data_IF_284888082471
#
_entry.id   IF_284888082471
#
_cell.length_a   1.000
_cell.length_b   1.000
_cell.length_c   1.000
_cell.angle_alpha   90.00
_cell.angle_beta   90.00
_cell.angle_gamma   90.00
#
_symmetry.space_group_name_H-M   'P 1'
#
loop_
_entity.id
_entity.type
_entity.pdbx_description
1 polymer ?
#
# COMPACT_ATOMS: atom_id res chain seq x y z
N UNK A 1 17.33 41.58 -25.58
CA UNK A 1 17.85 40.91 -24.32
C UNK A 1 17.15 41.45 -23.24
N UNK A 2 16.72 42.47 -22.87
CA UNK A 2 15.25 42.49 -21.88
C UNK A 2 14.30 42.06 -21.59
N UNK A 3 13.31 41.80 -22.76
CA UNK A 3 12.03 41.51 -23.03
C UNK A 3 12.30 39.65 -23.28
N UNK A 4 13.04 39.48 -24.00
CA UNK A 4 13.66 38.14 -23.92
C UNK A 4 13.78 37.60 -22.67
N UNK A 5 14.55 38.01 -21.96
CA UNK A 5 15.07 37.46 -20.38
C UNK A 5 13.51 37.40 -19.31
N UNK A 6 12.41 38.76 -19.32
CA UNK A 6 11.57 39.01 -19.04
C UNK A 6 10.66 37.84 -19.65
N UNK A 7 10.15 37.75 -21.12
CA UNK A 7 9.64 35.82 -21.46
C UNK A 7 9.90 34.37 -21.18
N UNK A 8 11.76 34.77 -20.35
CA UNK A 8 11.91 33.61 -20.18
C UNK A 8 11.35 32.96 -18.45
N UNK A 9 11.75 34.26 -18.19
CA UNK A 9 11.20 34.42 -16.27
C UNK A 9 9.50 34.20 -16.24
N UNK A 10 9.07 34.60 -17.22
CA UNK A 10 7.44 34.13 -16.89
C UNK A 10 7.34 32.97 -17.56
N UNK A 11 7.86 32.11 -18.28
CA UNK A 11 7.68 30.85 -18.46
C UNK A 11 8.35 30.00 -17.59
N UNK A 12 9.09 30.55 -16.76
CA UNK A 12 9.48 29.76 -15.83
C UNK A 12 8.31 29.73 -14.59
N UNK A 13 7.59 30.96 -14.38
CA UNK A 13 6.76 31.04 -13.43
C UNK A 13 5.54 30.13 -13.93
N UNK A 14 5.55 29.73 -15.16
CA UNK A 14 4.00 28.88 -15.37
C UNK A 14 4.33 27.77 -15.54
N UNK A 15 5.21 26.89 -15.05
CA UNK A 15 5.54 24.93 -14.79
C UNK A 15 4.77 24.92 -13.64
N UNK A 16 3.60 24.35 -13.17
CA UNK A 16 3.19 24.19 -12.16
C UNK A 16 4.15 23.24 -11.05
N UNK A 17 4.45 23.74 -10.32
CA UNK A 17 4.90 22.71 -9.12
C UNK A 17 3.95 21.51 -9.05
N UNK A 18 4.37 20.48 -9.40
CA UNK A 18 3.23 19.19 -8.62
C UNK A 18 3.98 18.87 -7.37
N UNK A 19 3.01 19.60 -5.98
CA UNK A 19 3.03 18.99 -5.03
C UNK A 19 2.60 18.04 -5.04
N UNK A 20 3.02 16.62 -4.16
CA UNK A 20 2.26 15.52 -4.08
C UNK A 20 1.97 15.45 -2.57
N UNK A 21 0.43 16.06 -2.47
CA UNK A 21 0.63 15.96 -1.12
C UNK A 21 -0.79 15.06 -0.91
N UNK A 22 -0.53 13.41 -1.38
CA UNK A 22 -1.21 12.20 -1.26
C UNK A 22 -0.47 11.91 0.00
N UNK A 23 -0.96 12.18 1.33
CA UNK A 23 -1.01 11.14 2.69
C UNK A 23 -1.49 9.78 2.39
N UNK A 24 -0.69 8.60 2.74
CA UNK A 24 -1.37 7.35 1.97
C UNK A 24 -0.52 6.40 3.39
N UNK A 25 -1.32 5.43 3.83
CA UNK A 25 -0.63 4.25 4.39
C UNK A 25 0.64 3.51 3.96
N UNK A 26 1.44 3.70 4.36
CA UNK A 26 2.99 2.85 3.87
C UNK A 26 3.25 1.81 4.40
N UNK A 27 3.05 1.66 6.00
CA UNK A 27 2.87 0.25 6.60
C UNK A 27 2.12 -0.10 7.24
N UNK A 28 1.96 -1.19 7.70
CA UNK A 28 0.88 -1.63 8.76
C UNK A 28 1.27 -2.95 9.41
N UNK A 29 0.84 -3.20 10.71
CA UNK A 29 0.93 -4.40 11.43
C UNK A 29 -0.10 -4.38 12.73
N UNK A 30 -1.23 -4.90 11.82
CA UNK A 30 -0.97 -5.78 10.67
C UNK A 30 -0.82 -5.43 9.50
N UNK A 31 -0.48 -6.53 8.72
CA UNK A 31 -0.26 -5.94 7.24
C UNK A 31 -2.35 -6.24 6.33
N UNK A 32 -1.58 -5.17 5.77
CA UNK A 32 -3.86 -5.48 4.77
C UNK A 32 -3.44 -6.95 4.07
N UNK A 33 -4.42 -7.41 4.30
CA UNK A 33 -4.63 -9.27 3.94
C UNK A 33 -4.10 -9.62 4.97
N UNK A 34 -3.41 -9.81 6.13
CA UNK A 34 -2.16 -10.84 6.55
C UNK A 34 -3.40 -11.69 7.45
N UNK A 35 -2.62 -13.10 7.82
CA UNK A 35 -3.49 -13.94 8.26
C UNK A 35 -2.98 -14.54 9.60
N UNK A 36 -2.97 -13.98 10.72
CA UNK A 36 -2.32 -14.36 11.98
C UNK A 36 -2.98 -15.72 12.38
N UNK A 37 -1.82 -16.33 12.92
CA UNK A 37 -2.33 -17.33 13.83
C UNK A 37 -2.39 -17.18 15.40
N UNK A 38 -2.30 -15.75 15.84
CA UNK A 38 -2.19 -15.34 16.98
C UNK A 38 -2.78 -14.22 17.28
N UNK A 39 -3.25 -13.86 18.42
CA UNK A 39 -3.82 -12.13 18.63
C UNK A 39 -2.48 -11.53 18.74
N UNK A 40 -2.83 -10.26 17.94
CA UNK A 40 -1.84 -9.36 17.87
C UNK A 40 -2.06 -8.43 19.11
N UNK A 41 -1.16 -8.22 19.76
CA UNK A 41 -1.40 -6.83 21.35
C UNK A 41 -1.34 -5.63 21.06
N UNK A 42 -0.71 -5.12 20.01
CA UNK A 42 -0.74 -3.81 18.96
C UNK A 42 -1.22 -3.82 17.67
N UNK A 43 -1.44 -2.72 16.82
CA UNK A 43 -1.92 -2.07 15.53
C UNK A 43 -0.81 -0.91 15.83
N UNK A 44 -0.06 -1.03 14.58
CA UNK A 44 0.59 0.11 14.01
C UNK A 44 0.67 0.32 12.89
N UNK A 45 0.26 1.56 12.40
CA UNK A 45 -0.12 2.62 11.38
C UNK A 45 1.48 3.00 10.94
N UNK A 46 1.82 3.28 9.65
CA UNK A 46 2.97 4.11 9.30
C UNK A 46 2.50 4.49 8.29
N UNK A 47 2.58 5.92 7.99
CA UNK A 47 2.16 7.17 6.88
C UNK A 47 3.57 7.36 6.11
N UNK A 48 3.47 7.80 4.98
CA UNK A 48 4.52 8.73 4.37
C UNK A 48 4.27 10.12 4.71
N UNK A 49 3.43 10.83 5.54
CA UNK A 49 3.67 11.81 5.96
C UNK A 49 3.75 11.96 7.64
N UNK A 50 4.12 12.76 8.47
CA UNK A 50 4.22 13.49 10.02
C UNK A 50 2.67 12.68 10.00
N UNK A 51 1.97 12.36 11.46
CA UNK A 51 0.33 12.00 11.61
C UNK A 51 0.58 13.38 12.84
N UNK A 52 -0.27 14.24 12.59
CA UNK A 52 -0.55 15.43 13.79
C UNK A 52 -1.86 14.76 14.85
N UNK A 53 -1.61 15.26 16.25
CA UNK A 53 -2.84 15.28 16.90
C UNK A 53 -3.89 15.15 16.99
N UNK A 54 -4.62 14.04 17.33
CA UNK A 54 -6.47 14.10 17.02
C UNK A 54 -6.40 13.14 16.19
N UNK A 55 -5.51 12.50 15.33
CA UNK A 55 -5.64 11.60 14.84
C UNK A 55 -5.91 9.97 15.27
N UNK A 56 -6.56 9.17 14.88
CA UNK A 56 -7.42 7.69 15.77
C UNK A 56 -7.57 6.64 14.46
N UNK A 57 -7.69 5.51 14.85
CA UNK A 57 -8.32 4.44 14.53
C UNK A 57 -8.91 3.62 15.17
N UNK A 58 -10.06 2.94 14.74
CA UNK A 58 -10.55 2.15 15.21
C UNK A 58 -10.34 0.38 14.50
N UNK A 59 -10.54 -0.49 15.82
CA UNK A 59 -10.82 -1.92 14.94
C UNK A 59 -11.98 -2.51 14.97
N UNK A 60 -12.61 -3.11 13.53
CA UNK A 60 -14.06 -3.61 13.88
C UNK A 60 -13.82 -5.37 13.51
N UNK A 61 -14.81 -5.73 14.50
CA UNK A 61 -14.85 -6.82 14.35
C UNK A 61 -15.72 -7.95 13.56
N UNK A 62 -15.77 -9.21 13.33
CA UNK A 62 -16.51 -10.14 12.66
C UNK A 62 -17.95 -9.74 12.90
N UNK A 63 -18.21 -9.08 13.55
CA UNK A 63 -19.89 -8.73 14.07
C UNK A 63 -20.26 -7.68 13.48
N UNK A 64 -19.31 -6.71 13.57
CA UNK A 64 -19.24 -5.68 13.04
C UNK A 64 -19.83 -4.41 14.13
N UNK A 65 -19.07 -5.11 15.25
CA UNK A 65 -18.91 -4.48 16.31
C UNK A 65 -17.05 -3.52 16.39
N UNK A 66 -17.05 -2.61 17.18
CA UNK A 66 -15.56 -1.94 18.00
C UNK A 66 -14.93 -2.61 18.76
N UNK A 67 -13.78 -3.33 18.71
CA UNK A 67 -12.84 -3.78 19.13
C UNK A 67 -11.99 -2.50 20.16
N UNK A 68 -12.40 -2.95 21.93
CA UNK A 68 -11.38 -1.92 22.29
C UNK A 68 -10.08 -1.21 21.99
N UNK A 69 -9.54 -0.15 21.88
CA UNK A 69 -8.04 0.24 21.59
C UNK A 69 -7.60 1.02 22.64
N UNK A 70 -6.79 0.83 23.40
CA UNK A 70 -6.35 1.49 24.50
C UNK A 70 -4.63 2.44 24.03
N UNK A 71 -4.51 3.46 24.46
CA UNK A 71 -2.98 4.12 24.52
C UNK A 71 -2.43 4.20 23.21
N UNK A 72 -3.87 5.01 22.58
CA UNK A 72 -3.22 5.45 21.01
C UNK A 72 -2.18 6.90 21.41
N UNK A 73 -1.03 6.39 20.57
CA UNK A 73 0.14 6.77 20.36
C UNK A 73 0.72 7.56 19.22
N UNK A 74 1.38 8.65 18.87
CA UNK A 74 1.72 9.06 17.70
C UNK A 74 3.17 9.67 17.62
N UNK A 75 3.91 8.61 17.17
CA UNK A 75 5.39 9.28 16.48
C UNK A 75 6.14 9.64 15.40
N UNK A 76 6.11 10.74 14.95
CA UNK A 76 6.76 11.27 13.95
C UNK A 76 5.31 10.90 12.49
N UNK A 77 5.48 9.88 11.68
CA UNK A 77 4.67 9.09 11.02
C UNK A 77 3.77 7.93 10.84
N UNK A 78 4.20 7.67 12.58
CA UNK A 78 3.20 6.40 12.81
C UNK A 78 2.46 6.42 13.92
N UNK A 79 1.10 5.79 14.27
CA UNK A 79 -0.01 5.72 14.81
C UNK A 79 -0.12 4.34 15.34
N UNK A 80 -0.28 4.25 16.58
CA UNK A 80 -0.44 3.13 17.04
C UNK A 80 -1.05 2.96 18.27
N UNK A 81 -1.73 1.62 18.93
CA UNK A 81 -2.78 1.50 19.97
C UNK A 81 -2.50 -0.14 20.65
N UNK A 82 -2.59 -0.33 21.52
CA UNK A 82 -2.71 -1.44 22.34
C UNK A 82 -4.35 -1.93 22.59
N UNK A 83 -4.47 -3.41 21.87
CA UNK A 83 -5.35 -4.38 22.42
C UNK A 83 -5.61 -5.01 23.43
N UNK A 84 -5.79 -4.80 24.42
CA UNK A 84 -5.66 -4.94 25.68
C UNK A 84 -6.71 -6.18 26.23
N UNK A 85 -7.40 -7.18 25.06
CA UNK A 85 -8.55 -8.14 24.72
C UNK A 85 -7.80 -9.09 23.87
N UNK A 86 -7.68 -10.48 23.99
CA UNK A 86 -7.37 -11.22 22.53
C UNK A 86 -8.48 -11.15 21.93
N UNK A 87 -8.45 -11.11 20.40
CA UNK A 87 -9.08 -11.33 19.59
C UNK A 87 -9.72 -12.60 19.31
N UNK A 88 -11.09 -13.05 18.93
CA UNK A 88 -11.27 -14.24 18.67
C UNK A 88 -11.00 -14.43 16.72
N UNK A 89 -10.75 -15.91 16.60
CA UNK A 89 -10.89 -16.40 15.34
C UNK A 89 -11.96 -15.26 14.40
N UNK A 90 -11.60 -15.26 13.22
CA UNK A 90 -12.06 -14.58 12.32
C UNK A 90 -11.83 -12.98 11.51
N UNK A 91 -12.29 -12.35 10.72
CA UNK A 91 -11.79 -10.96 9.99
C UNK A 91 -11.93 -9.66 9.95
N UNK A 92 -11.30 -8.92 10.82
CA UNK A 92 -11.03 -7.72 11.23
C UNK A 92 -10.57 -6.58 9.89
N UNK A 93 -11.25 -5.91 10.51
CA UNK A 93 -11.02 -4.09 10.05
C UNK A 93 -9.88 -2.95 10.65
N UNK A 94 -9.46 -2.18 9.99
CA UNK A 94 -8.84 -1.45 11.12
C UNK A 94 -9.25 -0.25 10.01
N UNK A 95 -9.79 0.69 10.41
CA UNK A 95 -10.26 2.19 10.58
C UNK A 95 -9.70 3.31 11.13
N UNK A 96 -9.15 4.20 10.08
CA UNK A 96 -7.96 5.33 10.87
C UNK A 96 -9.32 6.29 9.96
N UNK A 97 -8.49 7.56 10.52
CA UNK A 97 -9.01 8.96 10.47
C UNK A 97 -7.88 9.99 11.09
N UNK A 98 -6.69 10.32 9.90
CA UNK A 98 -5.71 10.83 10.59
C UNK A 98 -5.32 12.33 9.85
N UNK A 99 -4.62 13.12 10.92
CA UNK A 99 -4.42 14.61 9.94
C UNK A 99 -3.30 14.54 9.53
N UNK A 100 -3.02 14.61 8.42
CA UNK A 100 -1.84 14.99 8.02
C UNK A 100 -0.96 16.23 8.15
N UNK A 101 0.74 16.55 7.80
CA UNK A 101 1.28 17.31 8.07
C UNK A 101 0.55 18.69 7.43
N UNK A 102 0.19 18.74 6.42
CA UNK A 102 -0.55 19.64 5.63
C UNK A 102 -2.41 20.08 6.23
N UNK A 103 -2.04 19.59 7.80
CA UNK A 103 -3.63 19.82 8.35
C UNK A 103 -4.96 19.30 7.66
N UNK A 104 -5.30 18.14 6.69
CA UNK A 104 -6.07 17.71 6.48
C UNK A 104 -6.24 16.08 6.66
N UNK A 105 -7.92 15.97 7.11
CA UNK A 105 -8.54 14.67 7.62
C UNK A 105 -8.10 13.78 5.94
N UNK A 106 -7.71 12.70 6.81
CA UNK A 106 -7.56 11.43 5.83
C UNK A 106 -8.15 10.23 6.56
N UNK A 107 -8.77 9.26 5.28
CA UNK A 107 -9.43 7.75 5.77
C UNK A 107 -8.92 7.14 5.33
N UNK A 108 -8.76 5.90 5.94
CA UNK A 108 -8.79 4.66 5.27
C UNK A 108 -8.93 3.24 5.90
N UNK A 109 -8.77 2.59 5.26
CA UNK A 109 -9.38 0.75 5.72
C UNK A 109 -8.30 -0.11 5.66
N UNK A 110 -8.11 -0.95 6.41
CA UNK A 110 -6.91 -2.36 5.86
C UNK A 110 -8.18 -3.37 6.42
N UNK A 111 -8.05 -5.01 5.98
CA UNK A 111 -8.49 -6.35 6.31
C UNK A 111 -7.26 -7.25 7.08
N UNK A 112 -7.35 -7.85 8.09
CA UNK A 112 -6.67 -8.88 8.47
C UNK A 112 -7.80 -10.01 8.95
N UNK A 113 -7.06 -11.16 9.35
CA UNK A 113 -7.69 -12.30 9.39
C UNK A 113 -6.93 -13.04 11.01
N UNK A 114 -7.45 -13.22 11.81
CA UNK A 114 -7.33 -14.04 12.62
C UNK A 114 -7.96 -15.33 12.63
N UNK A 115 -6.58 -16.29 12.83
CA UNK A 115 -6.82 -17.85 12.70
C UNK A 115 -6.42 -18.76 13.58
N UNK A 116 -7.06 -18.48 15.09
CA UNK A 116 -6.49 -19.41 15.96
C UNK A 116 -6.70 -20.75 15.75
N UNK A 117 -6.11 -21.83 15.61
CA UNK A 117 -6.15 -22.83 16.20
C UNK A 117 -6.32 -23.50 17.44
N UNK A 118 -7.73 -23.56 17.34
CA UNK A 118 -7.94 -24.16 19.21
C UNK A 118 -7.26 -25.93 19.05
N UNK A 119 -6.54 -25.74 20.11
CA UNK A 119 -5.51 -26.91 20.20
C UNK A 119 -6.81 -27.70 21.03
N UNK A 120 -7.44 -28.77 20.48
CA UNK A 120 -8.18 -29.91 20.49
C UNK A 120 -6.86 -30.73 21.54
N UNK A 121 -6.68 -30.07 22.62
CA UNK A 121 -6.74 -31.16 23.91
C UNK A 121 -7.24 -32.38 23.88
N UNK A 122 -6.85 -33.42 23.01
CA UNK A 122 -7.17 -34.77 22.89
C UNK A 122 -6.49 -35.35 23.77
N UNK A 123 -7.03 -35.48 25.14
CA UNK A 123 -7.08 -36.74 25.36
C UNK A 123 -7.80 -37.73 25.31
N UNK A 124 -6.50 -38.81 24.29
CA UNK A 124 -7.25 -39.94 23.79
C UNK A 124 -5.97 -41.03 23.43
N UNK A 125 -5.43 -41.27 24.62
CA UNK A 125 -4.31 -42.62 24.27
C UNK A 125 -5.46 -43.78 24.01
N UNK A 126 -5.48 -44.77 23.11
CA UNK A 126 -5.52 -45.97 22.74
C UNK A 126 -5.36 -46.56 21.32
N UNK A 127 -4.04 -46.51 20.58
CA UNK A 127 -3.79 -47.84 19.87
C UNK A 127 -5.30 -48.56 19.24
N UNK A 128 -4.99 -48.42 17.33
CA UNK A 128 -4.64 -49.36 17.40
C UNK A 128 -4.70 -49.50 15.79
N UNK A 129 -3.79 -49.78 15.13
CA UNK A 129 -3.65 -50.69 13.46
C UNK A 129 -3.78 -50.29 12.01
N UNK A 130 -2.10 -50.27 11.57
CA UNK A 130 -1.76 -50.03 10.75
C UNK A 130 -2.75 -50.92 9.82
N UNK A 131 -2.98 -50.48 8.44
CA UNK A 131 -3.27 -51.76 7.22
C UNK A 131 -2.49 -50.55 6.08
N UNK A 132 -1.08 -50.69 5.60
CA UNK A 132 -0.40 -50.91 4.27
C UNK A 132 -1.02 -52.37 3.36
N UNK A 133 -1.36 -51.55 2.43
CA UNK A 133 -1.50 -52.30 0.83
C UNK A 133 -1.78 -51.13 -0.17
N UNK A 134 -0.93 -50.81 -1.06
CA UNK A 134 -0.56 -51.14 -2.51
C UNK A 134 -1.30 -50.30 -2.89
N UNK A 135 -1.26 -50.32 -4.63
CA UNK A 135 -0.05 -49.22 -5.23
C UNK A 135 -0.48 -49.15 -6.56
N UNK A 136 -0.35 -47.86 -7.30
CA UNK A 136 0.25 -47.94 -8.26
C UNK A 136 -0.85 -47.64 -9.61
N UNK A 137 -0.82 -46.90 -9.84
CA UNK A 137 -0.54 -46.37 -11.71
C UNK A 137 -0.67 -44.84 -12.15
N UNK A 138 0.73 -44.41 -12.20
CA UNK A 138 1.41 -43.81 -13.46
C UNK A 138 0.51 -43.18 -14.24
N UNK A 139 0.93 -41.91 -14.43
CA UNK A 139 1.35 -41.65 -16.00
C UNK A 139 1.71 -39.51 -15.78
N UNK A 140 3.02 -39.67 -16.21
CA UNK A 140 4.14 -38.91 -16.62
C UNK A 140 3.63 -38.05 -17.75
N UNK A 141 4.29 -36.68 -18.22
CA UNK A 141 4.49 -35.10 -17.57
C UNK A 141 3.44 -35.02 -19.15
N UNK A 142 2.78 -33.74 -18.84
CA UNK A 142 2.66 -32.60 -19.62
C UNK A 142 3.22 -31.27 -19.39
N UNK A 143 4.65 -31.43 -20.09
CA UNK A 143 5.18 -29.76 -20.17
C UNK A 143 3.70 -28.93 -20.57
N UNK A 144 4.12 -27.52 -20.11
CA UNK A 144 3.63 -26.66 -20.59
C UNK A 144 3.94 -25.65 -20.39
N UNK A 145 4.52 -24.82 -21.41
CA UNK A 145 5.70 -23.92 -21.45
C UNK A 145 5.84 -22.77 -21.00
N UNK A 146 6.68 -22.03 -20.31
CA UNK A 146 7.34 -20.89 -19.86
C UNK A 146 6.86 -20.09 -21.05
N UNK A 147 5.64 -18.96 -20.95
CA UNK A 147 5.79 -17.68 -21.73
C UNK A 147 5.92 -16.50 -20.70
N UNK A 148 6.86 -15.55 -20.67
CA UNK A 148 7.06 -14.62 -19.86
C UNK A 148 6.46 -13.52 -20.72
N UNK A 149 5.17 -13.36 -20.60
CA UNK A 149 4.07 -11.71 -21.22
C UNK A 149 4.64 -10.16 -19.91
N UNK A 150 6.10 -9.86 -20.61
CA UNK A 150 6.14 -8.64 -20.50
C UNK A 150 4.65 -7.87 -20.65
N UNK A 151 4.51 -7.36 -19.65
CA UNK A 151 3.24 -5.86 -19.86
C UNK A 151 3.79 -4.85 -20.98
N UNK A 152 3.67 -3.81 -21.80
CA UNK A 152 3.48 -2.75 -22.89
C UNK A 152 3.56 -1.89 -21.73
N UNK A 153 5.00 -1.20 -22.20
CA UNK A 153 5.36 0.18 -21.77
C UNK A 153 4.68 0.81 -22.24
N UNK A 154 3.33 1.40 -21.96
CA UNK A 154 2.49 2.80 -22.54
C UNK A 154 2.85 3.43 -21.93
N UNK A 155 4.07 3.83 -21.91
CA UNK A 155 4.09 5.73 -21.21
C UNK A 155 5.14 6.37 -22.08
N UNK A 156 5.97 5.39 -23.16
CA UNK A 156 6.91 6.46 -23.60
C UNK A 156 6.22 7.02 -24.88
N UNK A 157 5.67 6.94 -25.36
CA UNK A 157 4.63 7.98 -26.48
C UNK A 157 4.26 9.51 -26.70
N UNK A 158 3.89 9.72 -25.68
CA UNK A 158 3.66 10.75 -24.93
C UNK A 158 5.22 11.59 -25.00
N UNK A 159 5.94 10.97 -24.32
CA UNK A 159 7.61 11.58 -23.70
C UNK A 159 8.01 11.67 -25.04
N UNK A 160 7.81 11.05 -26.48
CA UNK A 160 8.69 11.11 -27.58
C UNK A 160 7.94 12.32 -28.56
N UNK A 161 6.78 12.41 -27.99
CA UNK A 161 5.94 13.37 -28.90
C UNK A 161 6.33 14.81 -28.02
N UNK A 162 6.65 15.22 -27.03
CA UNK A 162 6.98 16.25 -26.41
C UNK A 162 8.41 16.43 -26.71
N UNK A 163 9.27 15.96 -26.73
CA UNK A 163 10.71 15.82 -27.10
C UNK A 163 10.52 16.15 -28.40
N UNK A 164 9.99 15.55 -29.79
CA UNK A 164 9.83 16.08 -31.17
C UNK A 164 9.75 17.34 -31.00
N UNK A 165 8.11 17.61 -30.40
CA UNK A 165 7.95 18.95 -30.32
C UNK A 165 8.77 20.44 -29.40
N UNK A 166 9.34 20.03 -28.84
CA UNK A 166 10.52 20.36 -28.39
C UNK A 166 11.55 21.34 -29.19
N UNK A 167 12.23 19.92 -29.82
CA UNK A 167 13.12 20.04 -30.89
C UNK A 167 13.13 20.91 -32.28
N UNK A 168 11.93 20.75 -32.67
CA UNK A 168 11.13 21.57 -33.72
C UNK A 168 11.37 22.92 -33.37
N UNK A 169 10.68 23.13 -32.36
CA UNK A 169 10.61 24.54 -32.00
C UNK A 169 11.71 25.03 -31.50
N UNK A 170 12.88 24.44 -30.94
CA UNK A 170 14.05 24.93 -31.07
C UNK A 170 14.89 25.17 -31.98
N UNK A 171 14.78 24.48 -33.36
CA UNK A 171 15.05 24.46 -34.59
C UNK A 171 14.31 25.93 -35.13
N UNK A 172 13.59 26.08 -34.87
CA UNK A 172 12.77 27.30 -35.47
C UNK A 172 12.83 28.24 -34.98
N UNK A 173 13.34 28.41 -33.92
CA UNK A 173 13.84 29.51 -33.44
C UNK A 173 15.39 29.28 -33.38
N UNK A 174 15.98 28.86 -33.56
CA UNK A 174 17.35 29.62 -34.50
C UNK A 174 17.90 29.61 -35.86
N UNK A 175 16.57 29.03 -37.08
CA UNK A 175 16.21 29.59 -38.03
C UNK A 175 15.86 30.76 -38.00
N UNK A 176 15.26 31.33 -36.91
CA UNK A 176 14.50 32.47 -37.13
C UNK A 176 15.15 33.77 -36.48
N UNK A 177 16.22 33.33 -35.99
CA UNK A 177 17.85 34.07 -35.17
C UNK A 177 18.91 34.26 -36.39
N UNK A 178 18.42 33.86 -37.31
CA UNK A 178 19.83 34.33 -38.47
C UNK A 178 19.23 35.11 -39.67
N UNK A 179 17.97 35.74 -39.97
CA UNK A 179 17.91 36.45 -40.73
C UNK A 179 17.75 37.88 -40.68
N UNK A 180 18.12 38.21 -39.63
CA UNK A 180 18.45 39.65 -39.15
C UNK A 180 19.85 39.95 -39.03
#
# INVERSE_FOLDING_TARGET
MKKTLLLLIICLLLFPNSTFAHTSLVKSSPSEGEVLTESPGEIVLEFNTKVEQGSQFQVINPSGNGVAVIGISIEDKMLSGMLPQELQGGDYQIHWNIIGADGHPIEGEISFTVKIEQEKTSNEESNQIINKDEQSMEEDPVEVEMEPANPPAMMSTIAIILAILAIVSFFYVIRKGKIQ
#
